data_IF_725695747538
#
_entry.id   IF_725695747538
#
_cell.length_a   1.000
_cell.length_b   1.000
_cell.length_c   1.000
_cell.angle_alpha   90.00
_cell.angle_beta   90.00
_cell.angle_gamma   90.00
#
_symmetry.space_group_name_H-M   'P 1'
#
loop_
_entity.id
_entity.type
_entity.pdbx_description
1 polymer ?
#
# COMPACT_ATOMS: atom_id res chain seq x y z
N UNK A 1 25.28 -10.39 -9.86
CA UNK A 1 24.28 -10.29 -8.66
C UNK A 1 22.83 -9.64 -8.84
N UNK A 2 21.92 -9.98 -10.35
CA UNK A 2 20.66 -9.71 -10.23
C UNK A 2 19.79 -11.04 -9.85
N UNK A 3 20.22 -12.32 -9.28
CA UNK A 3 19.22 -13.26 -8.41
C UNK A 3 19.02 -13.46 -7.43
N UNK A 4 19.21 -12.21 -6.43
CA UNK A 4 19.27 -12.03 -5.08
C UNK A 4 17.25 -11.75 -5.28
N UNK A 5 16.87 -10.75 -5.66
CA UNK A 5 15.27 -9.74 -5.75
C UNK A 5 14.66 -11.73 -6.52
N UNK A 6 15.13 -11.81 -7.38
CA UNK A 6 14.28 -13.32 -8.03
C UNK A 6 14.21 -14.52 -7.03
N UNK A 7 15.24 -14.64 -6.26
CA UNK A 7 15.07 -15.74 -5.32
C UNK A 7 14.62 -15.54 -4.22
N UNK A 8 14.45 -13.80 -3.67
CA UNK A 8 13.19 -13.53 -2.84
C UNK A 8 12.17 -14.12 -2.96
N UNK A 9 11.56 -13.46 -4.21
CA UNK A 9 10.70 -13.72 -4.69
C UNK A 9 9.75 -14.85 -4.63
N UNK A 10 10.69 -16.03 -5.44
CA UNK A 10 10.41 -17.23 -5.41
C UNK A 10 10.46 -18.32 -3.88
N UNK A 11 11.30 -17.49 -3.12
CA UNK A 11 11.07 -18.19 -1.59
C UNK A 11 10.14 -17.66 -0.78
N UNK A 12 9.40 -16.35 -1.27
CA UNK A 12 8.53 -15.87 -0.61
C UNK A 12 7.59 -15.53 -1.27
N UNK A 13 6.29 -16.04 -1.67
CA UNK A 13 5.25 -15.97 -2.20
C UNK A 13 3.71 -16.61 -1.49
N UNK A 14 2.72 -16.28 -2.09
CA UNK A 14 1.50 -17.22 -1.99
C UNK A 14 0.79 -16.68 -2.78
N UNK A 15 -0.30 -17.44 -2.65
CA UNK A 15 -1.59 -17.34 -3.82
C UNK A 15 -1.59 -15.70 -4.33
N UNK A 16 -1.83 -14.91 -3.44
CA UNK A 16 -1.86 -12.99 -4.36
C UNK A 16 -0.72 -12.48 -4.24
N UNK A 17 0.50 -13.00 -4.52
CA UNK A 17 1.39 -12.51 -5.07
C UNK A 17 2.99 -12.54 -3.91
N UNK A 18 3.64 -11.47 -3.97
CA UNK A 18 4.77 -11.12 -3.37
C UNK A 18 4.86 -11.07 -1.79
N UNK A 19 5.61 -12.15 -1.29
CA UNK A 19 5.85 -11.71 -0.02
C UNK A 19 7.26 -11.04 -0.04
N UNK A 20 7.41 -9.64 0.12
CA UNK A 20 8.88 -9.25 0.52
C UNK A 20 9.25 -9.39 1.89
N UNK A 21 10.97 -9.50 1.88
CA UNK A 21 11.42 -9.53 3.08
C UNK A 21 11.83 -7.13 3.22
N UNK A 22 11.18 -7.06 4.67
CA UNK A 22 11.17 -5.60 4.70
C UNK A 22 12.78 -5.02 3.99
N UNK A 23 13.80 -5.56 4.27
CA UNK A 23 15.23 -4.68 4.03
C UNK A 23 15.36 -4.65 2.92
N UNK A 24 14.42 -5.42 1.84
CA UNK A 24 14.39 -5.21 0.17
C UNK A 24 13.29 -4.92 -0.57
N UNK A 25 12.38 -4.73 0.29
CA UNK A 25 10.75 -4.19 -0.32
C UNK A 25 11.23 -2.84 -1.57
N UNK A 26 10.42 -2.81 -2.38
CA UNK A 26 10.62 -1.45 -2.68
C UNK A 26 10.00 -0.47 -2.05
N UNK A 27 9.27 -0.46 -1.47
CA UNK A 27 8.39 0.25 -0.55
C UNK A 27 8.08 -0.30 0.86
N UNK A 28 7.94 0.50 1.86
CA UNK A 28 7.97 0.14 3.11
C UNK A 28 6.52 0.31 3.36
N UNK A 29 5.54 1.17 2.93
CA UNK A 29 3.86 1.47 2.91
C UNK A 29 3.68 1.79 1.81
N UNK A 30 2.18 1.33 1.51
CA UNK A 30 1.34 1.49 0.53
C UNK A 30 0.27 2.24 1.42
N UNK A 31 -0.20 3.34 0.61
CA UNK A 31 -1.39 3.83 0.51
C UNK A 31 -2.36 3.49 -0.29
N UNK A 32 -3.76 3.39 -0.06
CA UNK A 32 -4.66 2.83 -1.14
C UNK A 32 -5.70 3.63 -0.46
N UNK A 33 -5.64 4.63 -1.07
CA UNK A 33 -7.27 5.78 -1.11
C UNK A 33 -8.08 5.76 -2.29
N UNK A 34 -8.95 4.70 -1.37
CA UNK A 34 -10.63 4.40 -2.60
C UNK A 34 -11.06 5.45 -2.44
N UNK A 35 -11.14 5.43 -3.94
CA UNK A 35 -12.30 6.64 -4.63
C UNK A 35 -12.29 7.72 -4.27
N UNK A 36 -10.26 8.57 -3.80
CA UNK A 36 -9.76 9.37 -3.91
C UNK A 36 -10.47 11.00 -4.57
N UNK A 37 -10.64 10.99 -6.14
CA UNK A 37 -11.17 11.62 -6.57
C UNK A 37 -12.39 12.12 -6.30
N UNK A 38 -13.14 11.14 -5.72
CA UNK A 38 -14.75 11.50 -5.21
C UNK A 38 -14.98 11.87 -4.15
N UNK A 39 -14.35 11.69 -2.78
CA UNK A 39 -13.85 11.52 -1.49
C UNK A 39 -12.81 12.95 -1.21
N UNK A 40 -13.03 13.94 -0.87
CA UNK A 40 -12.00 15.14 -0.42
C UNK A 40 -11.79 14.97 1.04
N UNK A 41 -12.06 13.99 1.58
CA UNK A 41 -12.17 13.52 2.98
C UNK A 41 -10.85 12.45 3.00
N UNK A 42 -10.65 11.41 2.37
CA UNK A 42 -9.96 10.60 1.52
C UNK A 42 -8.80 11.27 0.86
N UNK A 43 -9.16 12.32 -0.11
CA UNK A 43 -7.90 12.99 -0.91
C UNK A 43 -6.59 13.53 0.38
N UNK A 44 -7.41 14.55 1.32
CA UNK A 44 -6.73 15.19 2.26
C UNK A 44 -5.94 14.16 3.08
N UNK A 45 -6.53 13.12 3.55
CA UNK A 45 -6.15 12.41 4.58
C UNK A 45 -5.20 11.67 4.08
N UNK A 46 -5.07 11.33 2.88
CA UNK A 46 -4.04 10.53 2.27
C UNK A 46 -2.76 11.31 2.20
N UNK A 47 -2.96 12.65 1.43
CA UNK A 47 -1.63 13.65 1.05
C UNK A 47 -1.09 13.74 2.32
N UNK A 48 -1.70 13.76 3.05
CA UNK A 48 -1.11 14.67 4.36
C UNK A 48 -0.35 12.82 5.14
N UNK A 49 -1.40 11.68 5.33
CA UNK A 49 -0.61 10.67 5.87
C UNK A 49 0.76 10.86 4.51
N UNK A 50 0.91 10.52 3.96
CA UNK A 50 1.92 10.53 2.73
C UNK A 50 3.13 11.42 3.12
N UNK A 51 2.76 12.64 3.06
CA UNK A 51 4.01 13.51 3.70
C UNK A 51 4.43 13.33 4.95
N UNK A 52 3.67 12.87 6.25
CA UNK A 52 4.08 12.90 7.59
C UNK A 52 5.19 11.66 7.20
N UNK A 53 4.76 10.59 6.63
CA UNK A 53 5.35 9.31 6.75
C UNK A 53 6.65 9.70 6.01
N UNK A 54 6.42 10.43 4.82
CA UNK A 54 7.76 11.05 3.80
C UNK A 54 8.77 11.73 4.90
N UNK A 55 8.21 12.64 5.55
CA UNK A 55 9.13 13.44 6.69
C UNK A 55 9.70 12.49 7.71
N UNK A 56 9.42 11.15 8.15
CA UNK A 56 10.06 10.63 8.99
C UNK A 56 11.09 9.38 8.50
N UNK A 57 11.45 9.58 6.75
CA UNK A 57 12.24 8.83 5.99
C UNK A 57 11.38 7.59 5.81
N UNK A 58 10.01 7.24 6.00
CA UNK A 58 9.59 6.20 5.43
C UNK A 58 9.36 6.50 4.05
N UNK A 59 9.78 4.65 3.22
CA UNK A 59 9.76 4.75 1.70
C UNK A 59 8.22 4.79 1.74
N UNK A 60 7.28 5.47 1.13
CA UNK A 60 5.83 5.25 0.66
C UNK A 60 5.26 5.63 -0.58
N UNK A 61 4.48 4.29 -1.04
CA UNK A 61 3.93 4.47 -2.63
C UNK A 61 2.47 4.67 -1.94
N UNK A 62 1.94 5.83 -2.56
CA UNK A 62 0.87 6.37 -2.90
C UNK A 62 0.09 5.88 -4.18
N UNK A 63 -0.93 5.10 -4.19
CA UNK A 63 -1.58 4.52 -5.36
C UNK A 63 -2.80 5.65 -5.60
N UNK A 64 -2.66 6.84 -6.09
CA UNK A 64 -3.38 8.08 -6.54
C UNK A 64 -4.39 7.77 -8.07
N UNK A 65 -4.07 6.76 -8.39
CA UNK A 65 -4.38 5.95 -9.73
C UNK A 65 -6.19 6.05 -9.93
N UNK A 66 -6.93 6.75 -10.99
CA UNK A 66 -7.90 7.47 -10.82
C UNK A 66 -8.62 5.39 -11.64
N UNK A 67 -8.50 4.07 -10.60
CA UNK A 67 -8.82 2.68 -10.67
C UNK A 67 -10.11 2.31 -9.89
N UNK A 68 -10.55 1.22 -10.23
CA UNK A 68 -11.74 0.96 -9.19
C UNK A 68 -10.76 0.18 -7.77
N UNK A 69 -11.12 -0.06 -6.78
CA UNK A 69 -11.19 -0.51 -5.24
C UNK A 69 -10.58 -1.82 -5.60
N UNK A 70 -11.17 -2.82 -6.44
CA UNK A 70 -10.84 -4.24 -6.57
C UNK A 70 -9.73 -4.20 -7.35
N UNK A 71 -9.29 -3.32 -8.55
CA UNK A 71 -8.26 -3.36 -9.55
C UNK A 71 -6.79 -2.83 -8.16
N UNK A 72 -7.54 -1.74 -7.41
CA UNK A 72 -5.94 -1.47 -6.43
C UNK A 72 -5.69 -2.40 -5.57
N UNK A 73 -6.41 -3.07 -5.09
CA UNK A 73 -6.33 -3.97 -3.91
C UNK A 73 -5.68 -5.27 -4.89
N UNK A 74 -6.52 -5.82 -5.59
CA UNK A 74 -5.49 -7.27 -7.12
C UNK A 74 -4.15 -6.48 -6.97
N UNK A 75 -3.63 -5.20 -7.02
CA UNK A 75 -2.54 -4.72 -7.64
C UNK A 75 -1.24 -4.62 -6.33
N UNK A 76 -2.00 -4.02 -5.49
CA UNK A 76 -1.05 -3.89 -4.38
C UNK A 76 -0.93 -5.70 -3.66
N UNK A 77 -1.78 -6.00 -3.29
CA UNK A 77 -1.69 -7.46 -3.03
C UNK A 77 -0.42 -8.33 -3.95
N UNK A 78 -0.61 -8.37 -5.30
CA UNK A 78 0.87 -8.93 -6.04
C UNK A 78 1.56 -8.38 -5.65
N UNK A 79 2.18 -7.04 -5.53
CA UNK A 79 3.36 -6.19 -5.20
C UNK A 79 3.86 -6.77 -4.19
N UNK A 80 2.96 -6.85 -2.87
CA UNK A 80 3.03 -7.36 -1.95
C UNK A 80 4.49 -6.31 -0.96
N UNK A 81 3.83 -5.34 -1.05
CA UNK A 81 4.15 -3.85 -0.50
C UNK A 81 4.15 -4.37 1.57
N UNK A 82 4.94 -4.29 2.13
CA UNK A 82 5.03 -4.96 3.63
C UNK A 82 3.49 -4.47 4.62
N UNK A 83 3.63 -3.03 4.46
CA UNK A 83 2.45 -2.11 5.05
C UNK A 83 1.31 -1.74 3.99
N UNK A 84 -0.06 -1.63 4.62
CA UNK A 84 -0.73 -1.47 3.55
C UNK A 84 -1.80 -0.90 4.11
N UNK A 85 -2.12 0.57 4.20
CA UNK A 85 -3.02 0.92 4.53
C UNK A 85 -4.07 1.57 3.65
N UNK A 86 -5.24 0.99 3.95
CA UNK A 86 -6.71 1.35 2.89
C UNK A 86 -7.23 2.67 3.61
N UNK A 87 -7.65 3.53 2.99
CA UNK A 87 -8.47 4.58 3.35
C UNK A 87 -9.26 4.70 2.31
N UNK A 88 -11.09 5.28 3.08
CA UNK A 88 -12.00 4.73 2.39
C UNK A 88 -13.50 5.68 3.43
N UNK A 89 -14.09 6.53 2.33
CA UNK A 89 -15.36 6.99 3.66
C UNK A 89 -16.02 6.15 4.61
N UNK A 90 -16.60 5.01 4.26
CA UNK A 90 -17.24 4.09 5.32
C UNK A 90 -16.38 3.79 6.45
N UNK A 91 -14.71 3.75 6.09
CA UNK A 91 -13.73 3.17 7.51
C UNK A 91 -13.89 4.79 8.32
N UNK A 92 -13.86 5.86 7.40
CA UNK A 92 -13.51 7.54 7.92
C UNK A 92 -14.78 8.07 8.60
N UNK A 93 -15.98 7.49 8.29
CA UNK A 93 -17.59 7.24 8.71
C UNK A 93 -17.43 6.90 10.24
N UNK A 94 -16.53 6.30 10.75
CA UNK A 94 -16.36 5.43 12.22
C UNK A 94 -14.97 5.72 12.98
N UNK A 95 -14.52 6.86 12.13
CA UNK A 95 -12.87 7.47 12.52
C UNK A 95 -11.84 6.55 12.35
N UNK A 96 -11.95 5.40 12.14
CA UNK A 96 -11.16 4.07 11.46
C UNK A 96 -10.36 4.59 10.25
N UNK A 97 -9.25 3.50 10.38
CA UNK A 97 -8.13 3.13 9.04
C UNK A 97 -8.08 1.67 8.98
N UNK A 98 -8.10 0.97 7.88
CA UNK A 98 -8.26 -0.30 7.70
C UNK A 98 -6.28 -0.46 7.18
N UNK A 99 -5.87 -0.85 8.13
CA UNK A 99 -4.33 -1.49 8.15
C UNK A 99 -4.39 -3.65 7.84
N UNK A 100 -3.58 -3.58 6.84
CA UNK A 100 -3.22 -5.26 6.38
C UNK A 100 -1.44 -5.07 6.37
N UNK A 101 -0.95 -5.95 7.02
CA UNK A 101 0.03 -6.91 6.93
C UNK A 101 0.28 -7.97 6.33
N UNK A 102 1.60 -7.63 5.45
CA UNK A 102 1.99 -8.78 3.93
C UNK A 102 2.13 -10.11 4.53
N UNK A 103 2.34 -10.25 5.26
CA UNK A 103 3.12 -11.71 6.36
C UNK A 103 2.19 -12.32 7.13
#
# INVERSE_FOLDING_TARGET
VTRVVAAAIEQNYDERGIVWPDAIAPFQVAILPMNMHKSFRVQELAEKLYSELRAQGIEVLLDDRKERPGVMFADMELIGIPHTIVLGDRNLDNDDIEYKYRR
#
